data_IF_217607036350
#
_entry.id   IF_217607036350
#
_cell.length_a   1.000
_cell.length_b   1.000
_cell.length_c   1.000
_cell.angle_alpha   90.00
_cell.angle_beta   90.00
_cell.angle_gamma   90.00
#
_symmetry.space_group_name_H-M   'P 1'
#
loop_
_entity.id
_entity.type
_entity.pdbx_description
1 polymer ?
#
# COMPACT_ATOMS: atom_id res chain seq x y z
N UNK A 1 6.49 -13.78 -3.52
CA UNK A 1 5.06 -14.06 -2.84
C UNK A 1 3.95 -13.38 -3.63
N UNK A 2 2.65 -13.79 -3.93
CA UNK A 2 1.54 -13.00 -4.65
C UNK A 2 2.38 -12.05 -5.86
N UNK A 3 3.37 -12.51 -6.15
CA UNK A 3 3.62 -11.68 -7.96
C UNK A 3 3.40 -10.05 -7.88
N UNK A 4 3.91 -10.13 -6.67
CA UNK A 4 4.00 -8.52 -6.38
C UNK A 4 5.71 -7.80 -6.21
N UNK A 5 5.77 -6.74 -6.75
CA UNK A 5 6.97 -6.76 -6.93
C UNK A 5 7.29 -5.35 -6.11
N UNK A 6 8.48 -5.30 -5.38
CA UNK A 6 9.13 -4.76 -3.83
C UNK A 6 9.23 -3.48 -4.62
N UNK A 7 9.35 -2.09 -4.69
CA UNK A 7 9.88 -0.85 -5.68
C UNK A 7 11.24 -0.20 -4.29
N UNK A 8 11.45 0.15 -3.53
CA UNK A 8 12.23 0.47 -2.32
C UNK A 8 11.35 1.22 -0.87
N UNK A 9 12.83 0.93 -0.49
CA UNK A 9 12.35 1.19 1.00
C UNK A 9 12.75 3.12 1.49
N UNK A 10 12.16 3.80 1.88
CA UNK A 10 12.02 4.58 2.15
C UNK A 10 11.96 5.47 3.80
N UNK A 11 13.19 5.58 3.94
CA UNK A 11 13.44 5.42 5.78
C UNK A 11 13.51 4.35 6.23
N UNK A 12 11.90 4.14 6.77
CA UNK A 12 11.63 3.33 7.71
C UNK A 12 10.34 2.30 6.93
N UNK A 13 9.38 2.95 5.70
CA UNK A 13 8.52 2.84 4.71
C UNK A 13 8.95 1.46 3.80
N UNK A 14 8.18 1.16 3.62
CA UNK A 14 9.05 0.09 2.37
C UNK A 14 7.65 0.17 1.54
N UNK A 15 8.12 0.09 0.25
CA UNK A 15 6.94 0.59 -1.12
C UNK A 15 6.91 -1.08 -1.50
N UNK A 16 5.50 -1.48 -2.16
CA UNK A 16 5.26 -2.60 -2.94
C UNK A 16 4.07 -2.15 -4.14
N UNK A 17 4.52 -2.53 -4.97
CA UNK A 17 3.02 -2.50 -5.84
C UNK A 17 2.96 -3.98 -6.69
N UNK A 18 1.45 -3.76 -6.90
CA UNK A 18 0.84 -4.80 -8.15
C UNK A 18 0.42 -4.16 -9.28
N UNK A 19 0.78 -5.22 -10.24
CA UNK A 19 0.40 -5.31 -11.52
C UNK A 19 1.61 -4.49 -12.22
N UNK A 20 2.90 -4.17 -11.74
CA UNK A 20 4.04 -3.60 -12.50
C UNK A 20 5.23 -4.54 -12.20
N UNK A 21 5.90 -5.07 -12.90
CA UNK A 21 5.89 -4.69 -14.57
C UNK A 21 4.78 -5.15 -15.40
N UNK A 22 4.24 -6.24 -14.85
CA UNK A 22 3.37 -6.74 -16.04
C UNK A 22 2.37 -6.42 -15.19
N UNK A 23 0.98 -6.28 -16.05
CA UNK A 23 -0.75 -6.31 -15.76
C UNK A 23 -1.04 -7.58 -15.34
N UNK A 24 -1.29 -7.38 -14.42
CA UNK A 24 -2.29 -8.20 -13.68
C UNK A 24 -3.44 -7.62 -13.20
N UNK A 25 -4.78 -8.35 -13.66
CA UNK A 25 -6.20 -7.84 -13.14
C UNK A 25 -6.55 -8.32 -11.96
N UNK A 26 -5.78 -9.05 -10.89
CA UNK A 26 -6.02 -9.39 -9.62
C UNK A 26 -4.76 -8.58 -8.60
N UNK A 27 -4.71 -7.13 -9.27
CA UNK A 27 -2.97 -6.95 -8.48
C UNK A 27 -4.04 -6.37 -7.16
N UNK A 28 -5.33 -5.29 -7.09
CA UNK A 28 -5.62 -5.10 -5.96
C UNK A 28 -5.88 -5.91 -4.83
N UNK A 29 -6.43 -6.73 -5.16
CA UNK A 29 -6.82 -8.11 -4.17
C UNK A 29 -5.42 -8.68 -3.46
N UNK A 30 -4.78 -9.00 -4.44
CA UNK A 30 -3.35 -9.34 -4.00
C UNK A 30 -2.89 -8.57 -2.64
N UNK A 31 -2.42 -7.05 -3.21
CA UNK A 31 -1.81 -6.18 -2.45
C UNK A 31 -2.70 -6.63 -1.11
N UNK A 32 -3.82 -6.58 -0.95
CA UNK A 32 -4.74 -6.27 0.19
C UNK A 32 -4.03 -7.68 1.03
N UNK A 33 -4.55 -8.89 0.05
CA UNK A 33 -3.84 -10.44 0.92
C UNK A 33 -2.50 -9.88 1.75
N UNK A 34 -1.56 -9.23 0.71
CA UNK A 34 -0.62 -9.36 1.41
C UNK A 34 -0.13 -8.21 2.76
N UNK A 35 -0.82 -7.15 2.53
CA UNK A 35 -0.87 -6.31 3.75
C UNK A 35 -1.32 -7.51 4.81
N UNK A 36 -2.73 -7.82 4.23
CA UNK A 36 -3.47 -8.59 5.88
C UNK A 36 -2.12 -9.84 6.10
N UNK A 37 -1.41 -10.54 5.37
CA UNK A 37 -0.11 -11.15 5.94
C UNK A 37 0.60 -10.85 6.89
N UNK A 38 0.92 -9.27 6.27
CA UNK A 38 2.30 -8.71 7.12
C UNK A 38 1.67 -8.27 8.23
N UNK A 39 0.22 -8.00 8.39
CA UNK A 39 -0.15 -7.66 9.82
C UNK A 39 -0.36 -9.12 10.86
N UNK A 40 -0.61 -10.06 10.34
CA UNK A 40 -0.63 -11.08 10.85
C UNK A 40 0.54 -11.43 11.19
N UNK A 41 1.76 -11.71 10.43
CA UNK A 41 3.02 -11.71 11.02
C UNK A 41 3.79 -11.25 12.13
N UNK A 42 3.36 -9.43 12.02
CA UNK A 42 3.53 -8.65 13.29
C UNK A 42 3.06 -8.84 14.26
N UNK A 43 1.67 -9.38 14.54
CA UNK A 43 1.18 -9.47 15.42
C UNK A 43 1.84 -10.99 16.67
N UNK A 44 1.74 -11.99 15.51
CA UNK A 44 2.78 -12.80 15.93
C UNK A 44 4.10 -12.91 16.47
N UNK A 45 4.68 -11.68 16.22
CA UNK A 45 6.23 -11.69 17.06
C UNK A 45 6.75 -12.38 16.70
N UNK A 46 6.97 -12.43 15.37
CA UNK A 46 8.12 -13.71 14.76
C UNK A 46 9.32 -12.79 14.65
N UNK A 47 10.42 -13.69 15.40
CA UNK A 47 12.01 -12.76 15.72
C UNK A 47 11.71 -11.22 16.13
N UNK A 48 12.27 -10.66 15.22
CA UNK A 48 12.96 -9.31 15.68
C UNK A 48 11.76 -8.32 15.95
N UNK A 49 10.64 -8.63 15.21
CA UNK A 49 9.22 -7.86 15.24
C UNK A 49 8.74 -8.35 16.36
N UNK A 50 9.08 -8.52 17.51
CA UNK A 50 7.89 -8.55 18.71
C UNK A 50 7.82 -7.27 19.28
N UNK A 51 6.92 -6.80 19.28
CA UNK A 51 6.38 -5.81 20.28
C UNK A 51 6.75 -4.63 18.57
N UNK A 52 6.63 -4.70 17.52
CA UNK A 52 6.81 -4.55 16.60
C UNK A 52 5.71 -3.74 15.77
N UNK A 53 5.37 -2.70 15.34
CA UNK A 53 3.54 -2.37 15.17
C UNK A 53 3.75 -1.61 13.50
N UNK A 54 3.19 -1.78 12.30
CA UNK A 54 3.09 -1.43 11.25
C UNK A 54 2.03 -0.51 10.49
N UNK A 55 2.07 0.68 9.66
CA UNK A 55 0.84 0.96 9.46
C UNK A 55 0.78 0.87 7.84
N UNK A 56 -0.27 0.03 7.12
CA UNK A 56 -0.47 0.29 5.94
C UNK A 56 -1.29 1.37 5.35
N UNK A 57 -0.90 1.88 3.97
CA UNK A 57 -1.81 2.13 3.07
C UNK A 57 -2.06 1.69 2.07
N UNK A 58 -3.03 1.50 1.36
CA UNK A 58 -3.29 0.68 -0.10
C UNK A 58 -4.24 1.90 -0.85
N UNK A 59 -4.06 1.89 -2.26
CA UNK A 59 -4.63 2.79 -3.11
C UNK A 59 -4.01 2.22 -4.28
N UNK A 60 -5.28 2.32 -5.56
CA UNK A 60 -4.67 2.12 -7.17
C UNK A 60 -5.01 3.62 -7.64
N UNK A 61 -4.18 3.09 -9.06
CA UNK A 61 -4.57 4.35 -9.85
C UNK A 61 -3.37 3.99 -10.61
N UNK A 62 -3.15 4.88 -11.85
CA UNK A 62 -1.87 5.10 -12.78
C UNK A 62 -1.10 5.89 -12.26
N UNK A 63 0.37 4.89 -12.78
CA UNK A 63 1.91 5.51 -12.40
C UNK A 63 2.74 5.78 -13.45
N UNK A 64 3.51 6.56 -13.59
CA UNK A 64 4.60 5.86 -14.32
C UNK A 64 5.34 5.12 -13.76
N UNK A 65 6.36 3.99 -14.44
CA UNK A 65 7.35 3.59 -13.84
C UNK A 65 8.29 3.19 -14.84
N UNK A 66 9.87 3.27 -14.19
CA UNK A 66 10.67 2.68 -15.04
C UNK A 66 11.73 2.90 -14.22
N UNK A 67 12.80 2.50 -15.20
CA UNK A 67 14.58 2.60 -14.39
C UNK A 67 15.45 3.35 -14.12
N UNK A 68 16.09 3.55 -13.16
CA UNK A 68 16.97 5.31 -12.87
C UNK A 68 17.99 4.22 -12.61
N UNK A 69 19.53 5.17 -12.37
CA UNK A 69 20.77 4.96 -12.18
C UNK A 69 21.04 5.13 -13.32
N UNK A 70 22.70 5.06 -13.42
CA UNK A 70 23.56 4.81 -14.34
C UNK A 70 24.66 3.67 -14.61
N UNK A 71 25.18 2.91 -12.75
CA UNK A 71 25.90 2.17 -13.03
C UNK A 71 25.06 0.86 -12.41
N UNK A 72 24.12 1.15 -11.47
CA UNK A 72 22.86 0.19 -10.53
C UNK A 72 21.89 1.03 -11.01
N UNK A 73 20.80 -0.12 -11.77
CA UNK A 73 19.62 0.41 -12.24
C UNK A 73 18.69 -0.04 -11.08
N UNK A 74 17.55 1.11 -11.01
CA UNK A 74 16.71 0.49 -9.94
C UNK A 74 15.30 0.66 -10.75
N UNK A 75 14.41 -0.21 -10.36
CA UNK A 75 13.11 0.26 -10.77
C UNK A 75 12.01 1.30 -10.04
N UNK A 76 11.47 2.07 -10.23
CA UNK A 76 11.09 2.77 -9.68
C UNK A 76 9.72 3.29 -9.84
N UNK A 77 8.40 3.78 -9.10
CA UNK A 77 7.36 4.45 -9.86
C UNK A 77 7.03 5.68 -8.96
N UNK A 78 6.20 6.66 -10.00
CA UNK A 78 6.24 8.04 -10.13
C UNK A 78 4.67 8.45 -10.37
N UNK A 79 3.98 8.95 -9.71
CA UNK A 79 2.75 9.80 -9.95
C UNK A 79 1.95 10.32 -8.41
N UNK A 80 1.06 10.45 -8.60
CA UNK A 80 0.17 11.07 -8.17
C UNK A 80 -0.22 9.72 -7.18
N UNK A 81 -0.87 8.92 -7.86
CA UNK A 81 -1.27 7.58 -6.67
C UNK A 81 -0.03 6.89 -5.92
N UNK A 82 1.21 6.90 -6.17
CA UNK A 82 2.66 6.82 -5.22
C UNK A 82 1.94 7.82 -4.03
N UNK A 83 1.96 8.94 -4.75
CA UNK A 83 1.39 10.15 -3.47
C UNK A 83 0.72 9.89 -2.62
N UNK A 84 -0.51 9.31 -2.77
CA UNK A 84 -1.81 9.24 -2.15
C UNK A 84 -1.88 7.91 -1.50
N UNK A 85 -0.91 6.75 -1.99
CA UNK A 85 -1.00 5.34 -0.91
C UNK A 85 0.18 5.97 0.03
N UNK A 86 1.24 6.69 -0.01
CA UNK A 86 1.85 7.53 1.19
C UNK A 86 0.90 8.04 2.27
N UNK A 87 0.11 8.75 1.51
CA UNK A 87 -1.08 10.06 2.01
C UNK A 87 -1.60 8.98 3.39
N UNK A 88 -2.48 7.86 2.55
CA UNK A 88 -3.05 6.59 2.97
C UNK A 88 -2.18 5.73 4.41
N UNK A 89 -1.08 5.48 4.56
CA UNK A 89 0.30 5.09 5.20
C UNK A 89 0.45 6.20 6.17
N UNK A 90 0.31 7.31 5.88
CA UNK A 90 0.67 8.00 6.92
C UNK A 90 -0.36 9.02 7.79
N UNK A 91 -1.49 8.35 7.52
CA UNK A 91 -2.84 8.82 8.09
C UNK A 91 -3.13 7.09 9.02
N UNK A 92 -3.12 5.99 8.47
CA UNK A 92 -3.53 5.05 8.99
C UNK A 92 -3.03 5.02 10.37
N UNK A 93 -3.64 4.03 10.95
CA UNK A 93 -3.36 3.36 12.89
C UNK A 93 -2.40 2.47 12.85
N UNK A 94 -1.95 2.16 14.04
CA UNK A 94 -0.83 0.74 14.08
C UNK A 94 -1.61 -0.56 13.84
N UNK A 95 -1.03 -1.44 13.51
CA UNK A 95 -2.08 -2.74 13.05
C UNK A 95 -2.97 -2.61 12.31
N UNK A 96 -3.34 -1.33 11.59
CA UNK A 96 -4.30 -1.75 10.88
C UNK A 96 -3.90 -1.10 9.04
N UNK A 97 -4.94 -1.15 7.87
CA UNK A 97 -4.42 -0.80 6.99
C UNK A 97 -5.45 0.36 6.32
N UNK A 98 -5.35 1.36 6.07
CA UNK A 98 -6.06 2.30 5.55
C UNK A 98 -6.28 2.48 3.91
N UNK A 99 -7.35 2.33 3.32
CA UNK A 99 -7.63 2.30 1.72
C UNK A 99 -8.11 3.43 1.32
N UNK A 100 -8.11 3.95 0.14
CA UNK A 100 -8.83 4.67 -0.49
C UNK A 100 -10.37 4.40 -1.06
N UNK A 101 -11.20 5.08 -1.11
CA UNK A 101 -12.73 4.60 -2.00
C UNK A 101 -12.19 4.08 -3.14
N UNK A 102 -11.34 4.17 -4.14
CA UNK A 102 -11.10 3.27 -5.29
C UNK A 102 -10.81 1.71 -4.58
N UNK A 103 -9.69 1.67 -3.98
CA UNK A 103 -9.41 0.11 -3.57
C UNK A 103 -10.84 -0.53 -2.46
N UNK A 104 -11.46 0.49 -1.63
CA UNK A 104 -12.43 -0.21 -1.38
C UNK A 104 -13.72 -0.75 -2.49
N UNK A 105 -14.07 0.28 -3.48
CA UNK A 105 -14.88 0.32 -4.73
C UNK A 105 -14.97 -1.19 -4.68
N UNK A 106 -13.03 -1.63 -5.40
CA UNK A 106 -12.70 -2.61 -5.61
C UNK A 106 -13.20 -4.17 -4.80
N UNK A 107 -12.90 -3.71 -3.65
CA UNK A 107 -12.49 -5.13 -2.83
C UNK A 107 -13.73 -5.78 -2.06
N UNK A 108 -15.08 -4.37 -1.70
CA UNK A 108 -15.90 -4.59 -0.70
C UNK A 108 -16.27 -5.60 -0.53
N UNK A 109 -16.68 -6.56 -1.76
CA UNK A 109 -17.28 -7.86 -1.62
C UNK A 109 -16.44 -9.24 -1.46
N UNK A 110 -14.86 -9.06 -1.54
CA UNK A 110 -13.92 -10.10 -0.85
C UNK A 110 -13.29 -9.70 0.56
N UNK A 111 -13.54 -8.29 1.22
CA UNK A 111 -12.81 -8.12 2.55
C UNK A 111 -14.15 -7.68 3.32
N UNK A 112 -13.83 -7.49 4.80
CA UNK A 112 -14.70 -6.47 5.75
C UNK A 112 -13.54 -5.34 6.00
N UNK A 113 -14.88 -4.22 5.86
CA UNK A 113 -13.79 -3.29 5.78
C UNK A 113 -14.50 -2.36 7.64
N UNK A 114 -14.00 -1.68 8.00
CA UNK A 114 -14.43 -0.81 9.11
C UNK A 114 -15.32 0.92 8.73
N UNK A 115 -16.24 0.73 9.27
CA UNK A 115 -16.49 1.73 8.74
C UNK A 115 -16.09 3.19 8.50
N UNK A 116 -16.62 3.65 6.82
CA UNK A 116 -15.85 4.46 6.30
C UNK A 116 -15.42 6.28 7.18
N UNK A 117 -14.40 6.71 6.56
CA UNK A 117 -14.09 8.25 6.87
C UNK A 117 -13.89 9.22 6.35
N UNK A 118 -14.16 10.86 6.19
CA UNK A 118 -13.61 11.38 5.24
C UNK A 118 -12.30 12.20 6.49
N UNK A 119 -10.81 12.17 5.42
CA UNK A 119 -10.22 12.65 6.09
C UNK A 119 -9.98 13.88 5.19
N UNK A 120 -8.56 15.16 5.64
CA UNK A 120 -8.42 15.79 4.75
C UNK A 120 -6.94 15.51 4.53
N UNK A 121 -6.70 15.40 3.67
CA UNK A 121 -5.03 15.07 2.78
C UNK A 121 -4.28 16.81 2.26
N UNK A 122 -3.33 16.96 2.87
CA UNK A 122 -2.84 17.67 2.20
C UNK A 122 -2.11 17.65 0.53
N UNK A 123 -2.75 18.46 0.25
CA UNK A 123 -2.86 18.60 -1.47
C UNK A 123 -3.84 18.11 -2.18
N UNK A 124 -4.82 17.44 -1.49
CA UNK A 124 -5.96 16.48 -1.88
C UNK A 124 -7.03 16.90 -2.03
N UNK A 125 -7.03 17.73 -0.70
CA UNK A 125 -8.25 17.99 0.21
C UNK A 125 -9.17 16.86 1.17
N UNK A 126 -10.32 16.79 0.95
CA UNK A 126 -10.64 15.81 1.57
C UNK A 126 -11.14 14.73 1.10
N UNK A 127 -10.61 13.09 1.75
CA UNK A 127 -11.25 12.13 0.99
C UNK A 127 -11.44 10.94 1.69
N UNK A 128 -12.79 9.80 1.60
CA UNK A 128 -13.07 9.21 1.71
C UNK A 128 -12.44 8.28 2.36
N UNK A 129 -12.15 7.41 3.12
CA UNK A 129 -10.83 6.13 3.58
C UNK A 129 -11.48 4.98 4.14
N UNK A 130 -11.30 4.19 4.10
CA UNK A 130 -11.42 2.83 4.86
C UNK A 130 -10.67 1.80 5.09
#
# INVERSE_FOLDING_TARGET
KFGLEKIKTIGDAYMVAGGVPERNDHHCELIARCGLEMLEIMNKGVGFFTNCKIRIGIHTGPVVAGVIGNSKFAYDLWGDSVNTASRMESHSEANKIMVTRDVFLTLKDKFIFEEGRTIYVKGKGNMETY
#
